data_IF_217780861821
#
_entry.id   IF_217780861821
#
_cell.length_a   1.000
_cell.length_b   1.000
_cell.length_c   1.000
_cell.angle_alpha   90.00
_cell.angle_beta   90.00
_cell.angle_gamma   90.00
#
_symmetry.space_group_name_H-M   'P 1'
#
loop_
_entity.id
_entity.type
_entity.pdbx_description
1 polymer ?
#
# COMPACT_ATOMS: atom_id res chain seq x y z
N UNK A 1 -2.27 3.52 21.16
CA UNK A 1 -1.25 4.15 20.41
C UNK A 1 0.06 3.93 20.23
N UNK A 2 0.84 3.17 19.28
CA UNK A 2 1.91 3.42 19.47
C UNK A 2 2.88 4.10 17.99
N UNK A 3 1.82 5.44 17.81
CA UNK A 3 1.55 6.36 16.83
C UNK A 3 2.44 7.65 17.26
N UNK A 4 3.81 8.50 16.67
CA UNK A 4 3.91 9.40 17.15
C UNK A 4 3.31 10.61 16.47
N UNK A 5 2.90 10.35 15.45
CA UNK A 5 2.24 11.41 14.60
C UNK A 5 0.81 11.00 14.43
N UNK A 6 -0.05 11.75 14.43
CA UNK A 6 -1.92 11.60 14.10
C UNK A 6 -1.77 11.52 12.45
N UNK A 7 -2.59 10.89 12.24
CA UNK A 7 -2.66 10.86 10.79
C UNK A 7 -4.27 10.49 10.19
N UNK A 8 -5.08 10.59 9.21
CA UNK A 8 -6.28 9.82 8.75
C UNK A 8 -5.74 9.08 7.49
N UNK A 9 -6.55 7.55 7.36
CA UNK A 9 -6.60 7.54 6.16
C UNK A 9 -6.64 8.07 4.63
N UNK A 10 -7.33 9.22 4.61
CA UNK A 10 -7.66 10.22 3.34
C UNK A 10 -5.78 10.92 3.42
N UNK A 11 -5.19 11.23 4.24
CA UNK A 11 -3.79 11.94 4.20
C UNK A 11 -2.98 11.01 4.05
N UNK A 12 -2.98 9.59 4.51
CA UNK A 12 -2.10 8.60 3.96
C UNK A 12 -1.97 7.89 2.65
N UNK A 13 -2.99 8.00 2.08
CA UNK A 13 -3.58 7.35 0.60
C UNK A 13 -3.18 9.05 -0.33
N UNK A 14 -3.21 10.26 0.40
CA UNK A 14 -3.14 11.27 -0.73
C UNK A 14 -1.27 11.41 -0.54
N UNK A 15 -0.53 10.76 0.53
CA UNK A 15 1.04 10.30 0.23
C UNK A 15 1.46 9.36 -0.99
N UNK A 16 0.50 8.84 -1.59
CA UNK A 16 1.16 7.79 -3.00
C UNK A 16 0.66 8.68 -3.97
N UNK A 17 0.24 9.91 -4.60
CA UNK A 17 -0.47 10.41 -5.26
C UNK A 17 1.16 10.65 -6.16
N UNK A 18 1.45 10.27 -7.23
CA UNK A 18 2.25 10.89 -8.34
C UNK A 18 3.93 10.02 -7.72
N UNK A 19 3.79 8.45 -7.23
CA UNK A 19 4.38 7.98 -6.57
C UNK A 19 4.19 6.61 -6.82
N UNK A 20 5.24 5.52 -6.67
CA UNK A 20 4.81 4.14 -6.78
C UNK A 20 3.94 3.55 -5.60
N UNK A 21 3.57 4.04 -4.62
CA UNK A 21 2.10 3.84 -3.44
C UNK A 21 0.99 3.74 -4.76
N UNK A 22 0.92 4.89 -5.25
CA UNK A 22 -0.36 5.29 -6.27
C UNK A 22 -0.32 4.65 -7.43
N UNK A 23 1.02 4.17 -8.03
CA UNK A 23 1.01 3.81 -9.57
C UNK A 23 0.72 2.62 -9.57
N UNK A 24 0.93 1.69 -8.05
CA UNK A 24 0.86 0.14 -7.56
C UNK A 24 -0.96 0.10 -7.18
N UNK A 25 -1.54 1.36 -6.81
CA UNK A 25 -3.13 1.21 -6.57
C UNK A 25 -2.87 0.79 -4.84
N UNK A 26 -1.87 0.89 -4.25
CA UNK A 26 -1.62 0.44 -2.68
C UNK A 26 -2.82 1.28 -1.80
N UNK A 27 -3.63 0.69 -1.09
CA UNK A 27 -4.83 1.54 -0.39
C UNK A 27 -4.28 1.64 0.74
N UNK A 28 -4.72 2.07 2.17
CA UNK A 28 -4.57 1.90 3.17
C UNK A 28 -5.69 2.07 3.89
N UNK A 29 -6.14 1.16 4.13
CA UNK A 29 -8.17 0.77 4.92
C UNK A 29 -8.21 0.37 6.32
N UNK A 30 -6.92 0.42 6.97
CA UNK A 30 -7.45 0.67 8.29
C UNK A 30 -6.41 1.16 9.01
N UNK A 31 -6.33 1.75 10.05
CA UNK A 31 -5.24 2.72 11.11
C UNK A 31 -6.19 2.46 12.22
N UNK A 32 -5.04 1.47 13.30
CA UNK A 32 -5.70 1.36 14.70
C UNK A 32 -4.54 1.76 15.22
N UNK A 33 -4.83 1.49 16.85
CA UNK A 33 -3.88 1.94 17.78
C UNK A 33 -2.55 1.39 17.66
N UNK A 34 -2.08 0.12 17.08
CA UNK A 34 -0.98 -0.20 17.06
C UNK A 34 -0.64 -1.30 15.65
N UNK A 35 -1.71 -0.69 14.64
CA UNK A 35 -1.11 -1.58 13.63
C UNK A 35 -2.00 -0.84 12.25
N UNK A 36 -1.51 -0.78 10.93
CA UNK A 36 -1.89 -0.33 9.99
C UNK A 36 -1.76 -1.15 8.91
N UNK A 37 -2.75 -1.51 7.79
CA UNK A 37 -3.26 -1.96 7.04
C UNK A 37 -3.53 -1.24 5.71
N UNK A 38 -2.86 -2.55 4.55
CA UNK A 38 -2.76 -1.59 3.02
C UNK A 38 -3.11 -2.82 2.09
N UNK A 39 -4.13 -2.71 0.90
CA UNK A 39 -4.28 -3.76 0.24
C UNK A 39 -3.47 -3.20 -1.07
N UNK A 40 -3.54 -3.97 -2.13
CA UNK A 40 -2.42 -3.48 -3.20
C UNK A 40 -3.03 -5.02 -4.69
N UNK A 41 -3.39 -4.50 -5.67
CA UNK A 41 -4.23 -5.59 -6.82
C UNK A 41 -2.80 -6.33 -7.59
N UNK A 42 -3.54 -7.42 -7.08
CA UNK A 42 -2.59 -8.19 -7.92
C UNK A 42 -3.28 -8.61 -9.96
N UNK A 43 -2.61 -8.09 -10.65
CA UNK A 43 -3.01 -7.19 -11.72
C UNK A 43 -1.73 -7.12 -12.57
N UNK A 44 -1.83 -6.78 -13.88
CA UNK A 44 -0.43 -5.89 -14.82
C UNK A 44 0.42 -5.62 -13.93
N UNK A 45 0.23 -4.50 -13.60
CA UNK A 45 1.28 -3.40 -12.74
C UNK A 45 1.96 -4.75 -11.56
N UNK A 46 1.33 -5.64 -11.35
CA UNK A 46 2.26 -6.36 -10.32
C UNK A 46 2.83 -7.92 -10.41
N UNK A 47 2.52 -8.16 -11.63
CA UNK A 47 2.59 -9.10 -12.36
C UNK A 47 3.94 -9.71 -12.44
N UNK A 48 4.09 -10.75 -12.01
CA UNK A 48 5.96 -11.34 -12.56
C UNK A 48 5.46 -11.51 -13.70
N UNK A 49 6.51 -12.07 -15.34
CA UNK A 49 6.15 -12.50 -16.56
C UNK A 49 4.98 -13.77 -16.53
N UNK A 50 5.55 -15.04 -15.48
CA UNK A 50 4.71 -15.86 -15.13
C UNK A 50 3.52 -16.13 -14.72
N UNK A 51 3.04 -14.61 -14.56
CA UNK A 51 1.34 -14.34 -14.14
C UNK A 51 1.12 -14.17 -12.59
N UNK A 52 1.83 -14.66 -11.76
CA UNK A 52 1.93 -14.57 -10.42
C UNK A 52 1.96 -13.17 -9.93
N UNK A 53 1.60 -12.96 -8.67
CA UNK A 53 2.01 -12.32 -7.78
C UNK A 53 3.86 -11.37 -7.30
N UNK A 54 4.09 -10.50 -8.47
CA UNK A 54 5.27 -10.54 -8.52
C UNK A 54 6.18 -10.04 -6.93
N UNK A 55 6.85 -11.14 -6.26
CA UNK A 55 7.67 -11.42 -4.89
C UNK A 55 8.46 -9.87 -4.79
N UNK A 56 9.42 -9.01 -5.48
CA UNK A 56 9.20 -8.00 -5.40
C UNK A 56 8.14 -6.56 -5.06
N UNK A 57 6.86 -7.14 -5.66
CA UNK A 57 5.56 -6.20 -5.16
C UNK A 57 5.32 -6.42 -3.71
N UNK A 58 5.59 -7.59 -3.18
CA UNK A 58 5.20 -7.70 -2.08
C UNK A 58 6.44 -7.46 -0.94
N UNK A 59 6.97 -8.06 -1.03
CA UNK A 59 8.32 -7.79 -0.08
C UNK A 59 9.20 -8.19 -0.71
N UNK A 60 10.83 -7.22 -0.27
CA UNK A 60 12.35 -7.99 -0.62
C UNK A 60 12.72 -6.69 0.55
#
# INVERSE_FOLDING_TARGET
MIWKRQSTLEQLNAMGDGNMVGLLDIRFEALTDDAIEATMPVDSRTHQPFGLLHGGASVV
#
